data_IF_457167778460
#
_entry.id   IF_457167778460
#
_cell.length_a   1.000
_cell.length_b   1.000
_cell.length_c   1.000
_cell.angle_alpha   90.00
_cell.angle_beta   90.00
_cell.angle_gamma   90.00
#
_symmetry.space_group_name_H-M   'P 1'
#
loop_
_entity.id
_entity.type
_entity.pdbx_description
1 polymer ?
#
# COMPACT_ATOMS: atom_id res chain seq x y z
N UNK A 1 -0.14 -15.71 3.02
CA UNK A 1 1.60 -16.09 3.57
C UNK A 1 2.46 -15.03 2.75
N UNK A 2 3.70 -14.46 2.67
CA UNK A 2 4.18 -13.67 1.75
C UNK A 2 5.58 -14.31 1.64
N UNK A 3 5.81 -13.82 -0.01
CA UNK A 3 7.05 -14.68 -0.66
C UNK A 3 7.26 -13.95 -1.63
N UNK A 4 9.20 -13.79 -1.47
CA UNK A 4 9.80 -12.94 -1.83
C UNK A 4 10.04 -13.53 -3.17
N UNK A 5 9.87 -11.80 -4.15
CA UNK A 5 10.10 -11.97 -5.10
C UNK A 5 11.08 -11.49 -5.79
N UNK A 6 12.09 -12.10 -6.93
CA UNK A 6 13.53 -11.65 -7.40
C UNK A 6 12.69 -10.34 -8.15
N UNK A 7 13.69 -9.02 -7.98
CA UNK A 7 13.07 -8.46 -9.16
C UNK A 7 13.35 -7.91 -10.51
N UNK A 8 14.10 -8.78 -10.75
CA UNK A 8 14.04 -9.27 -12.55
C UNK A 8 12.29 -9.47 -12.61
N UNK A 9 11.96 -10.81 -11.90
CA UNK A 9 10.68 -11.27 -12.23
C UNK A 9 9.29 -10.30 -12.21
N UNK A 10 9.38 -9.12 -10.90
CA UNK A 10 8.39 -8.36 -10.69
C UNK A 10 8.50 -7.20 -12.18
N UNK A 11 9.80 -7.10 -12.54
CA UNK A 11 10.24 -6.03 -13.66
C UNK A 11 9.59 -6.89 -14.85
N UNK A 12 9.74 -8.12 -15.17
CA UNK A 12 8.79 -9.22 -16.24
C UNK A 12 6.68 -8.80 -16.45
N UNK A 13 6.78 -9.04 -15.31
CA UNK A 13 5.27 -8.75 -14.45
C UNK A 13 5.01 -7.37 -14.73
N UNK A 14 5.59 -6.63 -13.95
CA UNK A 14 5.05 -5.28 -14.21
C UNK A 14 5.27 -4.34 -15.87
N UNK A 15 5.60 -5.39 -16.55
CA UNK A 15 6.24 -4.83 -17.82
C UNK A 15 4.89 -5.23 -18.62
N UNK A 16 4.12 -6.10 -18.28
CA UNK A 16 3.18 -6.94 -19.33
C UNK A 16 1.80 -6.22 -18.23
N UNK A 17 1.60 -6.28 -16.83
CA UNK A 17 0.31 -5.54 -16.51
C UNK A 17 0.44 -4.11 -16.52
N UNK A 18 1.40 -3.73 -16.65
CA UNK A 18 1.20 -2.37 -16.71
C UNK A 18 0.42 -1.71 -18.11
N UNK A 19 0.27 -2.79 -18.95
CA UNK A 19 0.02 -2.27 -20.57
C UNK A 19 -1.40 -2.45 -20.52
N UNK A 20 -2.18 -2.81 -19.23
CA UNK A 20 -3.52 -3.12 -19.31
C UNK A 20 -4.22 -1.56 -19.49
N UNK A 21 -5.91 -1.90 -19.36
CA UNK A 21 -6.35 -0.10 -19.09
C UNK A 21 -6.53 0.23 -17.59
N UNK A 22 -6.52 -0.81 -16.97
CA UNK A 22 -6.05 -0.70 -16.03
C UNK A 22 -5.00 -1.45 -14.79
N UNK A 23 -4.11 -0.57 -15.09
CA UNK A 23 -2.51 -2.00 -14.78
C UNK A 23 -2.88 -2.02 -13.40
N UNK A 24 -2.54 -3.40 -13.03
CA UNK A 24 -2.64 -3.92 -11.83
C UNK A 24 -1.20 -3.91 -10.95
N UNK A 25 0.26 -3.89 -11.75
CA UNK A 25 1.26 -3.47 -11.69
C UNK A 25 2.49 -2.87 -12.57
N UNK A 26 3.00 -1.46 -12.37
CA UNK A 26 3.79 -0.72 -13.19
C UNK A 26 5.44 -0.61 -12.84
N UNK A 27 5.94 -0.47 -13.96
CA UNK A 27 7.18 -0.65 -13.65
C UNK A 27 7.95 0.66 -12.53
N UNK A 28 7.26 1.39 -12.53
CA UNK A 28 7.52 2.62 -11.34
C UNK A 28 7.05 2.13 -10.38
N UNK A 29 5.70 1.58 -9.86
CA UNK A 29 5.62 1.21 -8.60
C UNK A 29 7.03 -0.14 -8.16
N UNK A 30 7.17 -0.99 -8.92
CA UNK A 30 8.50 -1.83 -8.68
C UNK A 30 9.73 -1.08 -8.20
N UNK A 31 9.91 0.47 -9.27
CA UNK A 31 10.91 0.89 -8.65
C UNK A 31 10.58 1.30 -7.23
N UNK A 32 9.80 1.99 -6.88
CA UNK A 32 9.19 2.54 -5.61
C UNK A 32 9.53 1.50 -4.57
N UNK A 33 9.18 0.30 -4.97
CA UNK A 33 9.02 -0.82 -3.98
C UNK A 33 10.69 -0.70 -3.53
N UNK A 34 11.32 -0.27 -4.17
CA UNK A 34 13.28 -0.55 -3.96
C UNK A 34 13.53 0.09 -2.87
N UNK A 35 13.16 1.49 -3.07
CA UNK A 35 13.60 2.40 -2.55
C UNK A 35 12.59 2.62 -0.80
N UNK A 36 13.17 2.87 0.03
CA UNK A 36 12.40 3.18 1.70
C UNK A 36 11.99 4.71 1.22
N UNK A 37 10.86 4.94 1.43
CA UNK A 37 10.03 6.69 1.51
C UNK A 37 10.49 6.51 3.19
N UNK A 38 11.34 7.22 3.35
CA UNK A 38 11.97 7.43 4.69
C UNK A 38 12.11 9.28 4.57
N UNK A 39 11.61 10.28 5.48
CA UNK A 39 11.32 11.72 5.54
C UNK A 39 12.89 11.62 6.05
N UNK A 40 13.38 12.57 4.94
CA UNK A 40 14.78 13.16 5.13
C UNK A 40 15.14 13.48 6.45
N UNK A 41 16.88 13.93 7.15
CA UNK A 41 17.12 14.76 8.08
C UNK A 41 17.31 16.13 8.06
N UNK A 42 17.29 16.71 6.75
CA UNK A 42 16.98 18.04 6.44
C UNK A 42 15.96 18.23 6.78
N UNK A 43 14.57 17.61 6.52
CA UNK A 43 13.32 17.97 6.57
C UNK A 43 12.78 17.97 8.16
N UNK A 44 13.55 17.39 8.61
CA UNK A 44 13.33 16.94 10.05
C UNK A 44 13.64 18.44 10.53
N UNK A 45 15.07 19.04 10.32
CA UNK A 45 15.38 19.88 10.73
C UNK A 45 15.26 21.09 10.56
N UNK A 46 14.29 21.36 9.05
CA UNK A 46 13.87 22.39 8.81
C UNK A 46 12.54 22.73 8.99
N UNK A 47 11.52 21.75 9.87
CA UNK A 47 10.59 21.86 10.43
C UNK A 47 9.39 21.40 9.22
N UNK A 48 9.57 21.00 8.21
CA UNK A 48 9.39 20.50 7.20
C UNK A 48 8.45 19.39 7.35
N UNK A 49 7.96 18.87 8.11
CA UNK A 49 6.90 17.49 8.63
C UNK A 49 5.88 17.85 9.57
N UNK A 50 5.26 16.78 9.18
CA UNK A 50 3.76 16.80 9.99
C UNK A 50 3.90 17.86 11.07
N UNK A 51 5.13 17.17 12.30
CA UNK A 51 5.05 17.63 13.61
C UNK A 51 5.24 19.38 13.29
N UNK A 52 6.87 19.60 12.42
CA UNK A 52 6.91 20.74 12.00
C UNK A 52 5.79 21.39 11.73
N UNK A 53 4.95 21.05 11.21
CA UNK A 53 3.44 21.77 10.21
C UNK A 53 2.51 21.62 11.99
N UNK A 54 2.49 21.61 13.16
CA UNK A 54 1.45 21.28 13.94
C UNK A 54 0.54 20.28 13.48
N UNK A 55 1.16 19.58 13.36
CA UNK A 55 -0.05 18.63 13.05
C UNK A 55 0.41 17.01 13.47
N UNK A 56 -0.56 16.43 14.33
CA UNK A 56 -0.26 15.36 15.24
C UNK A 56 -0.28 14.55 14.24
N UNK A 57 0.58 13.36 14.22
CA UNK A 57 0.34 12.02 13.16
C UNK A 57 -0.67 11.20 13.82
N UNK A 58 -1.27 10.34 13.15
CA UNK A 58 -2.31 9.14 13.59
C UNK A 58 -1.87 8.26 13.00
N UNK A 59 -1.92 6.53 13.56
CA UNK A 59 -1.16 5.95 13.22
C UNK A 59 -2.21 4.94 12.35
N UNK A 60 -2.05 4.64 11.18
CA UNK A 60 -2.42 3.84 10.26
C UNK A 60 -2.92 2.46 10.41
N UNK A 61 -2.04 1.87 11.63
CA UNK A 61 -2.95 0.57 12.25
C UNK A 61 -3.96 0.58 13.33
N UNK A 62 -4.55 2.60 13.94
CA UNK A 62 -5.55 2.61 14.00
C UNK A 62 -6.91 2.62 13.02
N UNK A 63 -6.33 3.16 11.82
CA UNK A 63 -7.47 3.71 10.41
C UNK A 63 -7.34 2.21 9.78
N UNK A 64 -6.54 1.65 9.78
CA UNK A 64 -6.93 0.99 8.01
C UNK A 64 -7.80 -0.55 8.71
N UNK A 65 -8.37 -0.85 9.88
CA UNK A 65 -9.56 -1.85 10.22
C UNK A 65 -10.84 -1.21 9.82
N UNK A 66 -10.78 -0.04 9.91
CA UNK A 66 -12.13 0.35 8.99
C UNK A 66 -12.31 0.53 7.47
N UNK A 67 -11.49 0.98 6.60
CA UNK A 67 -11.53 0.72 5.31
C UNK A 67 -10.88 -0.71 4.57
N UNK A 68 -10.44 -1.44 5.57
CA UNK A 68 -10.24 -3.05 4.94
C UNK A 68 -11.23 -3.41 5.20
N UNK A 69 -12.25 -3.47 6.80
CA UNK A 69 -13.09 -4.27 6.91
C UNK A 69 -14.03 -5.22 5.60
N UNK A 70 -14.30 -4.41 4.11
CA UNK A 70 -15.17 -5.03 3.62
C UNK A 70 -14.17 -6.18 2.68
N UNK A 71 -12.99 -6.10 2.84
CA UNK A 71 -12.35 -6.99 2.36
C UNK A 71 -12.12 -8.61 3.43
N UNK A 72 -12.27 -8.04 4.62
CA UNK A 72 -12.53 -9.94 5.21
C UNK A 72 -13.20 -10.77 5.33
N UNK A 73 -13.02 -12.06 5.17
CA UNK A 73 -13.74 -13.11 5.28
C UNK A 73 -14.99 -12.88 6.01
N UNK A 74 -14.99 -12.32 6.33
CA UNK A 74 -17.06 -12.37 6.81
C UNK A 74 -17.02 -10.60 6.66
N UNK A 75 -17.23 -9.84 5.41
CA UNK A 75 -17.01 -8.66 5.62
C UNK A 75 -18.48 -8.29 5.12
N UNK A 76 -18.46 -7.00 4.11
CA UNK A 76 -20.03 -6.54 4.01
C UNK A 76 -20.24 -7.40 2.27
N UNK A 77 -19.52 -8.17 1.96
CA UNK A 77 -20.39 -9.45 0.12
C UNK A 77 -20.12 -10.27 1.11
N UNK A 78 -20.35 -11.04 2.40
CA UNK A 78 -20.25 -12.60 2.98
C UNK A 78 -22.00 -12.39 2.38
N UNK A 79 -22.20 -13.16 1.83
CA UNK A 79 -23.81 -13.56 1.28
C UNK A 79 -24.16 -14.69 2.42
N UNK A 80 -25.32 -14.32 3.36
CA UNK A 80 -25.74 -15.24 4.04
C UNK A 80 -26.31 -16.15 3.43
N UNK A 81 -25.95 -17.27 3.56
CA UNK A 81 -26.34 -18.48 3.08
C UNK A 81 -27.96 -18.63 3.50
N UNK A 82 -29.04 -18.68 3.49
CA UNK A 82 -30.57 -18.96 4.09
C UNK A 82 -29.66 -20.59 5.06
N UNK A 83 -30.61 -20.97 6.18
CA UNK A 83 -30.86 -22.23 6.91
C UNK A 83 -31.45 -22.59 6.44
N UNK A 84 -30.88 -23.71 5.63
CA UNK A 84 -31.66 -25.15 5.00
C UNK A 84 -32.86 -25.28 6.08
#
# INVERSE_FOLDING_TARGET
LLVPVPWWVANIQASILGMLPNPLLTKDQVTQLREHNIVSDAANKTNRTLAGLGIQPQSIATILPSYLWRYRAAGQFQQRKPAA
#
